data_IF_492827461467
#
_entry.id   IF_492827461467
#
_cell.length_a   1.000
_cell.length_b   1.000
_cell.length_c   1.000
_cell.angle_alpha   90.00
_cell.angle_beta   90.00
_cell.angle_gamma   90.00
#
_symmetry.space_group_name_H-M   'P 1'
#
loop_
_entity.id
_entity.type
_entity.pdbx_description
1 polymer ?
#
# COMPACT_ATOMS: atom_id res chain seq x y z
N UNK A 1 15.20 6.00 -4.74
CA UNK A 1 15.27 6.94 -3.27
C UNK A 1 14.77 5.61 -2.46
N UNK A 2 15.21 6.51 -1.19
CA UNK A 2 14.90 5.65 -0.32
C UNK A 2 13.86 6.36 0.73
N UNK A 3 12.77 5.13 0.32
CA UNK A 3 11.30 5.51 1.07
C UNK A 3 11.59 6.05 2.48
N UNK A 4 10.29 6.76 2.90
CA UNK A 4 10.37 6.66 4.09
C UNK A 4 9.43 5.80 4.91
N UNK A 5 9.90 5.41 6.24
CA UNK A 5 9.11 4.88 7.37
C UNK A 5 8.57 5.52 8.73
N UNK A 6 7.69 4.76 8.95
CA UNK A 6 6.71 5.22 10.38
C UNK A 6 6.46 4.11 11.43
N UNK A 7 6.54 4.28 12.44
CA UNK A 7 6.35 2.96 13.54
C UNK A 7 5.20 4.04 13.87
N UNK A 8 4.03 3.25 14.63
CA UNK A 8 2.72 3.85 15.21
C UNK A 8 1.95 2.94 15.99
N UNK A 9 1.03 3.44 16.80
CA UNK A 9 0.06 2.44 17.34
C UNK A 9 -1.70 2.80 16.46
N UNK A 10 -1.54 1.14 15.71
CA UNK A 10 -2.92 1.70 15.37
C UNK A 10 -4.47 0.68 15.71
N UNK A 11 -5.42 1.17 15.54
CA UNK A 11 -6.25 0.05 16.27
C UNK A 11 -6.40 -0.90 15.03
N UNK A 12 -6.52 -2.51 15.96
CA UNK A 12 -6.44 -3.45 14.93
C UNK A 12 -7.96 -3.88 15.09
N UNK A 13 -8.08 -4.83 14.44
CA UNK A 13 -9.41 -5.62 14.35
C UNK A 13 -10.07 -6.66 15.26
N UNK A 14 -9.42 -6.87 16.19
CA UNK A 14 -10.01 -6.67 17.98
C UNK A 14 -10.40 -5.65 19.01
N UNK A 15 -10.21 -4.46 18.45
CA UNK A 15 -10.03 -3.47 19.24
C UNK A 15 -9.19 -3.18 19.98
N UNK A 16 -7.39 -3.74 19.73
CA UNK A 16 -6.44 -3.52 20.41
C UNK A 16 -5.55 -3.00 19.49
N UNK A 17 -4.71 -2.37 20.13
CA UNK A 17 -3.78 -1.49 19.65
C UNK A 17 -2.44 -2.41 19.19
N UNK A 18 -2.35 -1.79 17.95
CA UNK A 18 -1.00 -2.91 17.56
C UNK A 18 -0.15 -1.90 16.78
N UNK A 19 1.33 -2.11 17.10
CA UNK A 19 2.61 -1.43 16.58
C UNK A 19 2.46 -1.96 15.04
N UNK A 20 2.45 -0.52 14.24
CA UNK A 20 2.26 -0.86 12.76
C UNK A 20 3.75 -0.55 12.01
N UNK A 21 3.99 -0.97 11.54
CA UNK A 21 5.35 -0.18 10.53
C UNK A 21 4.04 0.27 9.54
N UNK A 22 4.30 1.85 8.20
CA UNK A 22 3.77 2.16 7.77
C UNK A 22 5.40 2.48 6.52
N UNK A 23 5.27 1.91 5.54
CA UNK A 23 6.44 1.94 4.38
C UNK A 23 5.62 3.08 3.67
N UNK A 24 5.88 3.90 3.41
CA UNK A 24 5.88 5.07 2.21
C UNK A 24 6.66 5.26 0.45
N UNK A 25 6.44 3.86 -0.03
CA UNK A 25 6.63 3.51 -1.14
C UNK A 25 6.40 4.78 -2.20
N UNK A 26 7.88 5.25 -3.17
CA UNK A 26 7.59 6.22 -4.13
C UNK A 26 7.40 5.65 -5.25
N UNK A 27 6.43 6.16 -5.99
CA UNK A 27 5.69 5.40 -6.90
C UNK A 27 5.42 6.14 -8.76
N UNK A 28 4.69 6.23 -9.43
CA UNK A 28 4.41 7.24 -10.48
C UNK A 28 2.91 7.81 -9.48
N UNK A 29 2.91 9.09 -10.38
CA UNK A 29 1.40 10.03 -9.71
C UNK A 29 0.10 8.95 -10.04
N UNK A 30 -0.75 9.10 -8.61
CA UNK A 30 -2.11 8.04 -8.75
C UNK A 30 -2.86 8.39 -10.14
N UNK A 31 -3.34 7.89 -11.06
CA UNK A 31 -4.38 7.99 -11.94
C UNK A 31 -5.41 8.80 -11.53
N UNK A 32 -5.94 8.75 -10.44
CA UNK A 32 -6.96 9.60 -10.32
C UNK A 32 -6.65 10.54 -9.31
N UNK A 33 -7.32 11.68 -9.99
CA UNK A 33 -6.88 13.40 -9.58
C UNK A 33 -8.18 13.62 -8.34
N UNK A 34 -8.00 13.18 -7.24
CA UNK A 34 -9.43 13.62 -6.02
C UNK A 34 -8.96 14.27 -5.44
N UNK A 35 -10.22 15.56 -5.35
CA UNK A 35 -9.39 16.65 -4.98
C UNK A 35 -8.97 16.97 -3.59
N UNK A 36 -8.81 16.07 -3.02
CA UNK A 36 -8.68 15.93 -1.38
C UNK A 36 -7.24 15.67 -1.36
N UNK A 37 -7.14 14.95 -2.37
CA UNK A 37 -5.51 13.86 -1.88
C UNK A 37 -4.06 14.15 -2.11
N UNK A 38 -3.08 13.89 -1.39
CA UNK A 38 -1.79 14.11 -1.26
C UNK A 38 -1.02 13.30 -1.77
N UNK A 39 -1.80 12.33 -2.43
CA UNK A 39 -1.09 11.09 -3.09
C UNK A 39 -0.27 11.14 -4.34
N UNK A 40 -0.08 12.74 -4.69
CA UNK A 40 1.11 13.53 -5.76
C UNK A 40 2.33 13.91 -5.24
N UNK A 41 2.42 14.25 -3.61
CA UNK A 41 3.68 14.66 -3.50
C UNK A 41 4.84 13.53 -3.24
N UNK A 42 4.51 12.55 -2.85
CA UNK A 42 5.73 11.40 -2.62
C UNK A 42 5.65 10.51 -4.32
N UNK A 43 5.44 11.35 -5.31
CA UNK A 43 5.94 10.66 -6.54
C UNK A 43 6.63 10.87 -7.55
N UNK A 44 6.96 10.13 -8.53
CA UNK A 44 8.21 10.08 -9.63
C UNK A 44 7.40 10.55 -11.00
N UNK A 45 7.93 10.94 -11.29
CA UNK A 45 7.81 11.81 -12.77
C UNK A 45 7.58 10.79 -13.79
N UNK A 46 9.05 9.96 -13.37
CA UNK A 46 9.52 8.44 -14.33
C UNK A 46 8.60 7.53 -13.92
N UNK A 47 8.23 6.62 -15.01
CA UNK A 47 7.53 5.35 -15.05
C UNK A 47 8.72 4.80 -13.99
N UNK A 48 8.12 3.59 -13.21
CA UNK A 48 8.73 2.76 -12.47
C UNK A 48 8.69 0.98 -13.08
N UNK A 49 10.18 1.11 -13.26
CA UNK A 49 10.52 -0.08 -13.80
C UNK A 49 10.48 -1.30 -13.00
N UNK A 50 10.07 -2.47 -13.49
CA UNK A 50 10.12 -3.80 -12.72
C UNK A 50 11.06 -4.06 -11.69
N UNK A 51 11.06 -4.57 -10.56
CA UNK A 51 12.44 -4.64 -9.38
C UNK A 51 11.82 -3.26 -8.25
N UNK A 52 11.26 -2.09 -8.89
CA UNK A 52 11.38 -1.01 -8.50
C UNK A 52 11.01 -1.16 -6.78
N UNK A 53 10.00 -1.32 -6.95
CA UNK A 53 8.85 -1.66 -5.41
C UNK A 53 9.58 -2.60 -4.88
N UNK A 54 10.53 -4.15 -4.88
CA UNK A 54 10.67 -4.76 -4.27
C UNK A 54 11.82 -4.00 -3.72
N UNK A 55 12.63 -3.26 -4.35
CA UNK A 55 13.97 -2.64 -3.87
C UNK A 55 14.03 -1.64 -2.89
N UNK A 56 13.10 -0.71 -2.88
CA UNK A 56 12.75 0.19 -2.18
C UNK A 56 11.94 -0.67 -0.81
N UNK A 57 11.04 -1.43 -0.60
CA UNK A 57 10.31 -2.85 0.27
C UNK A 57 11.98 -3.13 0.88
N UNK A 58 12.48 -3.62 0.19
CA UNK A 58 13.87 -3.98 0.89
C UNK A 58 14.83 -3.32 2.16
N UNK A 59 14.83 -1.70 1.00
CA UNK A 59 15.50 -0.98 2.07
C UNK A 59 14.89 -0.11 2.97
N UNK A 60 13.40 -0.27 3.41
CA UNK A 60 12.58 0.30 4.25
C UNK A 60 12.63 -0.95 5.23
N UNK A 61 12.62 -1.81 5.06
CA UNK A 61 12.88 -3.29 6.07
C UNK A 61 13.67 -3.27 6.77
N UNK A 62 14.80 -3.05 5.91
CA UNK A 62 16.65 -2.79 7.11
C UNK A 62 16.22 -1.71 7.64
N UNK A 63 15.24 -0.38 7.48
CA UNK A 63 15.56 0.78 8.03
C UNK A 63 14.66 0.12 9.96
N UNK A 64 13.62 -0.31 9.35
CA UNK A 64 12.75 -0.90 10.20
C UNK A 64 13.55 -1.57 11.15
N UNK A 65 13.76 -2.77 10.66
CA UNK A 65 14.77 -3.74 12.00
C UNK A 65 15.99 -3.12 12.76
N UNK A 66 16.35 -1.65 12.03
CA UNK A 66 17.47 -1.03 12.63
C UNK A 66 16.89 0.14 13.81
N UNK A 67 15.78 0.20 13.68
CA UNK A 67 15.00 1.43 14.71
C UNK A 67 14.24 0.59 15.75
N UNK A 68 14.00 -0.48 15.29
CA UNK A 68 12.57 -1.43 16.27
C UNK A 68 13.53 -2.45 16.59
N UNK A 69 14.00 -2.38 18.08
CA UNK A 69 14.07 -3.70 18.87
C UNK A 69 13.16 -4.58 19.19
N UNK A 70 12.03 -4.96 18.34
CA UNK A 70 11.57 -5.58 17.91
C UNK A 70 10.47 -6.38 17.00
N UNK A 71 10.23 -6.97 16.84
CA UNK A 71 10.02 -7.78 15.04
C UNK A 71 8.16 -7.11 15.29
N UNK A 72 7.80 -6.24 14.26
CA UNK A 72 6.91 -5.94 14.33
C UNK A 72 5.85 -6.99 13.29
N UNK A 73 4.68 -6.99 13.95
CA UNK A 73 3.76 -8.28 13.33
C UNK A 73 2.72 -7.75 12.63
N UNK A 74 2.32 -6.34 12.04
CA UNK A 74 1.56 -5.68 11.21
C UNK A 74 2.57 -4.27 10.49
N UNK A 75 2.02 -4.91 9.00
CA UNK A 75 2.65 -3.99 8.41
C UNK A 75 1.48 -3.16 7.10
N UNK A 76 1.99 -2.04 7.24
CA UNK A 76 0.55 -1.01 5.71
C UNK A 76 1.81 -0.84 4.63
N UNK A 77 1.49 -0.54 3.63
CA UNK A 77 1.88 -0.14 2.32
C UNK A 77 1.27 0.93 1.74
N UNK A 78 2.02 2.00 1.84
CA UNK A 78 1.63 3.10 1.46
C UNK A 78 2.13 3.75 0.45
N UNK A 79 1.57 3.23 -1.29
CA UNK A 79 2.62 3.75 -2.13
C UNK A 79 2.38 4.98 -3.09
N UNK A 80 1.68 5.64 -2.10
CA UNK A 80 1.50 7.22 -2.92
C UNK A 80 0.23 6.62 -4.53
N UNK A 81 -0.75 5.84 -3.93
CA UNK A 81 -1.58 5.55 -5.65
C UNK A 81 -2.02 4.00 -4.74
N UNK A 82 -2.61 3.25 -5.36
CA UNK A 82 -3.02 2.35 -5.63
C UNK A 82 -2.22 1.17 -6.03
N UNK A 83 -2.25 0.14 -4.43
CA UNK A 83 -1.59 -1.08 -4.57
C UNK A 83 -1.11 -2.24 -6.21
N UNK A 84 -2.65 -2.36 -6.52
CA UNK A 84 -3.04 -3.05 -7.42
C UNK A 84 -2.96 -2.11 -9.17
N UNK A 85 -2.47 -1.11 -8.79
CA UNK A 85 -2.67 -0.46 -10.28
C UNK A 85 -1.11 -0.83 -10.73
N UNK A 86 -1.30 -1.63 -11.83
CA UNK A 86 -0.01 -2.38 -12.70
C UNK A 86 0.97 -1.85 -13.33
N UNK A 87 0.17 -0.29 -13.66
CA UNK A 87 2.09 0.71 -13.96
C UNK A 87 2.64 1.23 -12.55
N UNK A 88 2.01 1.21 -11.51
CA UNK A 88 2.75 1.54 -10.40
C UNK A 88 3.98 0.69 -9.76
N UNK A 89 3.21 -0.91 -9.75
CA UNK A 89 3.34 -1.82 -8.82
C UNK A 89 3.57 -3.33 -9.78
N UNK A 90 3.93 -3.35 -10.44
CA UNK A 90 3.96 -4.43 -11.69
C UNK A 90 3.57 -5.69 -11.11
N UNK A 91 3.08 -6.55 -12.15
CA UNK A 91 2.60 -8.14 -11.56
C UNK A 91 3.84 -8.74 -11.30
N UNK A 92 4.96 -8.68 -11.88
CA UNK A 92 6.39 -9.58 -12.15
C UNK A 92 6.95 -9.17 -10.41
N UNK A 93 6.29 -8.40 -9.50
CA UNK A 93 7.08 -8.00 -8.66
C UNK A 93 6.13 -8.70 -7.47
N UNK A 94 5.14 -8.97 -7.59
CA UNK A 94 4.32 -9.65 -6.45
C UNK A 94 5.08 -10.65 -5.88
N UNK A 95 5.37 -11.38 -6.54
CA UNK A 95 5.74 -12.35 -5.48
C UNK A 95 6.99 -12.42 -4.60
N UNK A 96 8.21 -11.45 -5.15
CA UNK A 96 8.93 -10.67 -4.69
C UNK A 96 8.64 -10.09 -3.47
N UNK A 97 7.68 -9.49 -3.81
CA UNK A 97 6.56 -8.22 -2.21
C UNK A 97 6.35 -9.29 -1.49
N UNK A 98 5.80 -10.34 -1.76
CA UNK A 98 5.01 -11.45 -0.45
C UNK A 98 6.18 -11.92 -0.16
N UNK A 99 7.12 -12.56 -0.70
CA UNK A 99 8.11 -13.09 -0.30
C UNK A 99 9.13 -12.00 1.39
N UNK A 100 9.29 -10.79 0.62
CA UNK A 100 9.77 -9.82 1.11
C UNK A 100 8.56 -9.64 2.68
N UNK A 101 7.54 -9.71 2.51
CA UNK A 101 6.50 -9.90 4.00
C UNK A 101 5.91 -11.17 4.77
N UNK A 102 6.10 -12.06 4.33
CA UNK A 102 6.55 -13.95 4.71
C UNK A 102 6.65 -13.26 6.18
N UNK A 103 7.31 -12.66 6.91
CA UNK A 103 7.88 -12.52 8.10
C UNK A 103 6.80 -11.87 9.44
N UNK A 104 5.51 -11.55 8.37
CA UNK A 104 4.63 -10.35 9.12
C UNK A 104 3.27 -11.40 9.36
N UNK A 105 2.01 -11.20 10.14
CA UNK A 105 1.19 -11.50 10.80
C UNK A 105 0.17 -11.19 10.21
N UNK A 106 -0.02 -9.71 9.28
CA UNK A 106 -1.06 -9.07 8.81
C UNK A 106 -0.41 -8.22 7.91
N UNK A 107 -0.64 -7.98 6.71
CA UNK A 107 -0.13 -6.49 5.26
C UNK A 107 -1.40 -5.75 5.22
N UNK A 108 -1.35 -4.37 5.20
CA UNK A 108 -2.34 -3.56 5.03
C UNK A 108 -1.80 -3.28 3.75
N UNK A 109 -2.59 -3.31 2.44
CA UNK A 109 -1.89 -2.36 0.85
C UNK A 109 -3.22 -1.23 1.06
N UNK A 110 -3.16 -0.38 0.19
CA UNK A 110 -4.18 0.40 0.02
C UNK A 110 -4.62 0.42 -1.31
N UNK A 111 -5.89 0.55 -1.68
CA UNK A 111 -6.32 0.19 -3.07
C UNK A 111 -7.61 1.42 -3.23
N UNK A 112 -7.63 1.74 -4.67
CA UNK A 112 -8.89 2.22 -5.52
C UNK A 112 -9.95 1.16 -5.78
N UNK A 113 -11.30 1.56 -5.30
CA UNK A 113 -12.24 0.55 -5.40
C UNK A 113 -12.08 -0.28 -7.21
N UNK A 114 -11.55 0.65 -8.07
CA UNK A 114 -11.78 0.31 -9.35
C UNK A 114 -10.59 -1.02 -9.99
N UNK A 115 -9.66 -0.84 -8.58
CA UNK A 115 -8.87 -1.97 -8.95
C UNK A 115 -9.21 -2.88 -7.69
N UNK A 116 -10.02 -3.37 -7.80
CA UNK A 116 -10.79 -4.72 -6.80
C UNK A 116 -10.64 -5.28 -8.19
N UNK A 117 -10.17 -6.85 -7.84
CA UNK A 117 -10.54 -7.80 -9.37
C UNK A 117 -9.28 -9.16 -9.05
N UNK A 118 -9.18 -9.21 -10.01
CA UNK A 118 -7.78 -11.05 -10.00
C UNK A 118 -6.60 -10.38 -8.99
N UNK A 119 -6.30 -9.30 -9.80
CA UNK A 119 -4.97 -8.86 -8.77
C UNK A 119 -4.50 -8.95 -7.17
N UNK A 120 -6.32 -8.75 -6.56
CA UNK A 120 -6.11 -9.10 -5.57
C UNK A 120 -5.66 -10.32 -5.24
N UNK A 121 -6.89 -11.34 -5.74
CA UNK A 121 -6.52 -12.75 -5.58
C UNK A 121 -5.12 -13.00 -5.78
N UNK A 122 -4.46 -12.73 -6.95
CA UNK A 122 -3.35 -13.39 -7.12
C UNK A 122 -2.30 -12.79 -5.83
N UNK A 123 -2.43 -11.77 -5.77
CA UNK A 123 -1.65 -11.45 -4.21
C UNK A 123 -1.54 -11.91 -3.26
N UNK A 124 -2.80 -12.23 -3.13
CA UNK A 124 -3.02 -13.59 -1.90
C UNK A 124 -2.48 -15.00 -1.86
N UNK A 125 -2.83 -14.70 -2.98
CA UNK A 125 -2.62 -16.45 -3.34
C UNK A 125 -1.14 -16.55 -2.53
N UNK A 126 -0.02 -15.49 -3.27
CA UNK A 126 1.05 -15.35 -3.17
C UNK A 126 1.54 -15.01 -1.64
N UNK A 127 0.59 -14.56 -1.22
CA UNK A 127 0.92 -13.92 0.46
C UNK A 127 0.44 -14.82 1.39
N UNK A 128 1.55 -15.36 2.18
CA UNK A 128 1.51 -16.10 3.42
C UNK A 128 0.50 -15.37 4.45
N UNK A 129 0.68 -13.92 4.83
CA UNK A 129 0.25 -12.79 6.19
C UNK A 129 -1.05 -12.59 5.94
N UNK A 130 -2.03 -12.54 6.33
CA UNK A 130 -2.84 -11.78 6.24
C UNK A 130 -2.99 -10.17 5.35
N UNK A 131 -3.60 -10.84 4.08
CA UNK A 131 -3.97 -8.84 3.34
C UNK A 131 -5.05 -8.52 3.86
N UNK A 132 -4.88 -7.06 3.99
CA UNK A 132 -5.72 -6.37 4.09
C UNK A 132 -5.73 -5.40 3.55
N UNK A 133 -6.96 -5.13 2.72
CA UNK A 133 -7.06 -4.09 1.52
C UNK A 133 -7.60 -2.78 2.07
N UNK A 134 -6.92 -1.42 2.67
CA UNK A 134 -7.75 -0.37 3.25
C UNK A 134 -7.98 0.51 1.70
N UNK A 135 -9.30 0.36 1.71
CA UNK A 135 -10.28 0.99 0.28
C UNK A 135 -10.44 2.15 0.49
N UNK A 136 -10.45 3.01 -0.45
CA UNK A 136 -10.35 4.47 -0.60
C UNK A 136 -11.59 5.14 -0.94
N UNK A 137 -12.96 4.79 0.42
CA UNK A 137 -13.88 5.09 0.17
C UNK A 137 -14.44 6.50 -0.02
N UNK A 138 -13.86 6.80 0.76
CA UNK A 138 -14.46 8.52 1.26
C UNK A 138 -15.36 8.46 2.00
N UNK A 139 -16.73 8.42 0.60
CA UNK A 139 -18.15 9.05 1.69
C UNK A 139 -19.02 7.68 1.24
N UNK A 140 -20.60 7.35 1.68
CA UNK A 140 -21.38 6.74 1.53
C UNK A 140 -22.34 7.29 0.68
N UNK A 141 -21.99 8.39 -0.36
CA UNK A 141 -22.66 9.21 -0.98
C UNK A 141 -22.39 9.28 -2.53
N UNK A 142 -22.80 9.09 -3.66
CA UNK A 142 -22.73 9.19 -4.96
C UNK A 142 -22.31 10.45 -5.89
N UNK A 143 -23.21 11.65 -5.55
CA UNK A 143 -22.75 12.61 -5.71
C UNK A 143 -22.20 13.25 -5.06
N UNK A 144 -21.33 13.13 -3.93
CA UNK A 144 -20.46 13.45 -3.44
C UNK A 144 -19.34 13.12 -3.75
N UNK A 145 -18.94 11.59 -4.04
CA UNK A 145 -17.89 10.94 -4.83
C UNK A 145 -17.56 11.49 -6.27
N UNK A 146 -18.64 12.27 -6.96
CA UNK A 146 -18.62 12.31 -8.04
C UNK A 146 -17.95 13.93 -7.91
N UNK A 147 -18.19 14.59 -6.70
CA UNK A 147 -17.74 15.99 -6.78
C UNK A 147 -16.34 15.60 -6.11
N UNK A 148 -15.67 14.60 -5.56
CA UNK A 148 -14.41 14.00 -5.20
C UNK A 148 -13.80 13.80 -6.57
N UNK A 149 -14.47 13.56 -7.21
CA UNK A 149 -13.28 12.37 -8.26
C UNK A 149 -13.12 11.28 -8.32
N UNK A 150 -13.77 10.74 -7.12
CA UNK A 150 -13.52 8.98 -6.86
C UNK A 150 -13.65 8.31 -8.00
N UNK A 151 -14.30 8.88 -8.94
CA UNK A 151 -14.67 7.98 -10.50
C UNK A 151 -14.92 6.44 -10.17
N UNK A 152 -15.98 6.41 -8.80
CA UNK A 152 -16.59 5.01 -8.58
C UNK A 152 -17.82 5.21 -7.92
N UNK A 153 -18.80 4.46 -8.27
CA UNK A 153 -20.09 4.82 -7.33
C UNK A 153 -19.94 3.13 -6.03
N UNK A 154 -21.23 3.44 -5.41
CA UNK A 154 -21.46 2.24 -4.62
C UNK A 154 -22.32 1.09 -5.10
#
# INVERSE_FOLDING_TARGET
STPDTLVEQEMGPKGCLLETATIFLINRECPWTCVMCDLWKHTSLKPMSPGHAPAQLSSALRQLETASKQRLKQIKIYNSGSFFDTKAIHTADYMRIADSLSGYERVIVENHPKLSGKHISLFKELLDPQLEIAMGLEVADDPLLDKLNKRFSL
#
